data_IF_205024524107
#
_entry.id   IF_205024524107
#
_cell.length_a   1.000
_cell.length_b   1.000
_cell.length_c   1.000
_cell.angle_alpha   90.00
_cell.angle_beta   90.00
_cell.angle_gamma   90.00
#
_symmetry.space_group_name_H-M   'P 1'
#
loop_
_entity.id
_entity.type
_entity.pdbx_description
1 polymer ?
#
# COMPACT_ATOMS: atom_id res chain seq x y z
N UNK A 1 31.66 15.23 -7.00
CA UNK A 1 31.17 14.20 -7.78
C UNK A 1 29.84 14.83 -8.84
N UNK A 2 30.12 14.42 -9.98
CA UNK A 2 29.29 14.74 -10.88
C UNK A 2 27.79 13.86 -10.72
N UNK A 3 27.30 14.56 -10.67
CA UNK A 3 25.72 13.25 -10.62
C UNK A 3 25.08 13.33 -12.23
N UNK A 4 25.73 12.45 -12.99
CA UNK A 4 25.05 12.16 -14.33
C UNK A 4 23.80 11.55 -14.19
N UNK A 5 22.52 11.98 -14.68
CA UNK A 5 21.59 11.74 -14.75
C UNK A 5 21.55 10.48 -16.08
N UNK A 6 21.51 9.14 -15.79
CA UNK A 6 21.12 8.21 -16.70
C UNK A 6 19.18 7.94 -17.24
N UNK A 7 19.29 7.81 -18.32
CA UNK A 7 17.93 7.59 -18.89
C UNK A 7 17.83 6.47 -19.40
N UNK A 8 17.18 5.40 -18.95
CA UNK A 8 16.71 4.38 -19.19
C UNK A 8 15.63 4.29 -20.05
N UNK A 9 15.73 3.27 -21.32
CA UNK A 9 14.61 3.00 -22.30
C UNK A 9 14.28 1.45 -22.00
N UNK A 10 12.60 1.34 -22.46
CA UNK A 10 12.91 -0.30 -22.12
C UNK A 10 11.49 -0.51 -23.54
N UNK A 11 11.20 -1.23 -24.44
CA UNK A 11 10.26 -1.19 -25.43
C UNK A 11 9.18 -2.04 -25.07
N UNK A 12 8.11 -1.97 -25.44
CA UNK A 12 7.02 -2.50 -25.43
C UNK A 12 7.07 -4.20 -25.51
N UNK A 13 8.09 -4.99 -26.08
CA UNK A 13 8.29 -6.23 -26.08
C UNK A 13 8.69 -6.44 -25.26
N UNK A 14 9.94 -5.78 -24.49
CA UNK A 14 10.87 -6.37 -23.20
C UNK A 14 9.81 -6.37 -21.85
N UNK A 15 9.20 -5.04 -22.18
CA UNK A 15 8.26 -5.01 -20.98
C UNK A 15 7.07 -6.00 -20.96
N UNK A 16 6.86 -7.01 -21.43
CA UNK A 16 6.15 -7.94 -21.80
C UNK A 16 6.72 -9.35 -21.95
N UNK A 17 7.68 -9.53 -21.56
CA UNK A 17 8.88 -10.91 -21.29
C UNK A 17 8.70 -10.71 -19.85
N UNK A 18 8.69 -12.31 -19.73
CA UNK A 18 8.60 -12.69 -18.30
C UNK A 18 9.90 -11.92 -17.77
N UNK A 19 10.17 -11.70 -16.20
CA UNK A 19 11.44 -11.68 -15.60
C UNK A 19 12.49 -12.68 -15.60
N UNK A 20 13.74 -12.65 -16.06
CA UNK A 20 14.71 -13.63 -16.40
C UNK A 20 14.70 -14.52 -14.84
N UNK A 21 14.92 -15.72 -14.96
CA UNK A 21 14.87 -16.66 -14.19
C UNK A 21 16.23 -16.37 -12.68
N UNK A 22 17.18 -15.44 -13.30
CA UNK A 22 18.45 -14.91 -12.35
C UNK A 22 17.36 -13.77 -11.52
N UNK A 23 16.97 -12.75 -11.82
CA UNK A 23 16.00 -12.23 -10.99
C UNK A 23 14.87 -12.58 -10.59
N UNK A 24 14.44 -13.61 -10.54
CA UNK A 24 13.01 -14.20 -9.64
C UNK A 24 13.35 -14.49 -7.87
N UNK A 25 14.48 -14.18 -7.55
CA UNK A 25 14.88 -13.92 -6.35
C UNK A 25 14.78 -12.23 -5.68
N UNK A 26 14.22 -11.47 -6.74
CA UNK A 26 13.63 -10.00 -6.57
C UNK A 26 12.26 -10.26 -6.28
N UNK A 27 11.84 -11.33 -6.20
CA UNK A 27 10.45 -11.65 -5.87
C UNK A 27 9.68 -12.31 -4.65
N UNK A 28 10.92 -13.02 -4.31
CA UNK A 28 11.27 -13.44 -2.76
C UNK A 28 10.73 -12.44 -1.53
N UNK A 29 9.96 -12.89 -0.82
CA UNK A 29 9.84 -12.01 0.22
C UNK A 29 11.35 -12.16 1.24
N UNK A 30 11.90 -10.81 1.28
CA UNK A 30 12.73 -10.88 1.67
C UNK A 30 12.53 -10.41 3.57
N UNK A 31 13.26 -11.87 4.09
CA UNK A 31 13.47 -12.56 5.52
C UNK A 31 13.85 -11.40 6.31
N UNK A 32 14.27 -10.44 5.72
CA UNK A 32 14.83 -9.43 7.23
C UNK A 32 13.62 -7.63 6.80
N UNK A 33 12.48 -8.19 6.44
CA UNK A 33 12.05 -6.86 5.66
C UNK A 33 10.94 -6.86 7.23
N UNK A 34 10.87 -5.78 7.29
CA UNK A 34 10.07 -5.01 8.30
C UNK A 34 9.01 -5.51 8.37
N UNK A 35 8.33 -6.06 9.35
CA UNK A 35 6.80 -6.31 9.02
C UNK A 35 6.21 -5.35 9.31
N UNK A 36 4.52 -5.32 8.84
CA UNK A 36 3.29 -4.38 8.75
C UNK A 36 3.16 -4.02 10.47
N UNK A 37 2.96 -4.95 11.38
CA UNK A 37 2.96 -4.86 13.02
C UNK A 37 3.99 -5.05 13.52
N UNK A 38 4.56 -4.04 14.76
CA UNK A 38 5.28 -4.87 15.68
C UNK A 38 4.74 -5.22 16.28
N UNK A 39 5.25 -6.25 17.83
CA UNK A 39 4.93 -7.38 18.14
C UNK A 39 4.04 -6.27 19.40
N UNK A 40 4.13 -5.41 19.26
CA UNK A 40 3.01 -4.41 20.73
C UNK A 40 1.41 -4.39 19.73
N UNK A 41 1.41 -4.52 18.33
CA UNK A 41 0.13 -4.05 17.95
C UNK A 41 0.11 -3.00 16.95
N UNK A 42 1.41 -2.04 17.42
CA UNK A 42 1.02 -0.57 16.35
C UNK A 42 1.40 -1.35 14.97
N UNK A 43 1.15 0.00 14.37
CA UNK A 43 1.83 -0.04 12.91
C UNK A 43 3.21 -0.03 13.20
N UNK A 44 3.98 -0.47 11.95
CA UNK A 44 5.30 -0.21 11.53
C UNK A 44 5.09 1.05 10.48
N UNK A 45 5.10 2.08 10.85
CA UNK A 45 5.47 3.26 10.18
C UNK A 45 6.14 3.50 9.06
N UNK A 46 6.94 2.89 9.02
CA UNK A 46 8.48 2.56 8.08
C UNK A 46 8.46 1.23 7.28
N UNK A 47 7.43 0.58 6.67
CA UNK A 47 7.19 -0.62 6.44
C UNK A 47 6.54 0.07 4.85
N UNK A 48 7.82 -0.37 3.96
CA UNK A 48 7.38 0.37 2.71
C UNK A 48 6.15 -0.42 2.35
N UNK A 49 5.63 -1.41 2.63
CA UNK A 49 4.47 -1.93 2.36
C UNK A 49 3.33 -1.38 2.55
N UNK A 50 3.55 -0.64 3.79
CA UNK A 50 2.06 0.58 4.23
C UNK A 50 2.31 1.82 3.66
N UNK A 51 3.59 2.04 3.45
CA UNK A 51 3.44 3.72 2.89
C UNK A 51 2.67 4.35 1.99
N UNK A 52 2.55 3.52 0.98
CA UNK A 52 1.44 4.20 0.26
C UNK A 52 -0.13 4.52 0.80
N UNK A 53 -0.43 3.19 1.79
CA UNK A 53 -1.99 3.80 2.29
C UNK A 53 -1.48 4.71 3.41
N UNK A 54 -0.62 4.95 4.21
CA UNK A 54 -0.41 6.17 5.23
C UNK A 54 0.15 6.89 4.42
N UNK A 55 0.43 7.31 3.64
CA UNK A 55 0.49 8.48 2.84
C UNK A 55 -0.06 9.20 2.00
N UNK A 56 -1.64 8.48 2.06
CA UNK A 56 -2.89 8.82 1.81
C UNK A 56 -3.44 10.17 2.34
N UNK A 57 -3.73 10.72 2.07
CA UNK A 57 -4.76 12.33 2.41
C UNK A 57 -5.87 11.42 4.38
N UNK A 58 -6.21 10.80 3.79
CA UNK A 58 -6.94 9.62 4.35
C UNK A 58 -6.34 8.83 5.81
N UNK A 59 -4.71 8.54 5.25
CA UNK A 59 -3.90 7.59 5.92
C UNK A 59 -3.80 8.01 7.72
N UNK A 60 -4.48 9.03 7.92
CA UNK A 60 -4.69 9.04 9.33
C UNK A 60 -5.48 8.27 10.41
N UNK A 61 -6.86 8.43 9.19
CA UNK A 61 -7.97 7.05 9.84
C UNK A 61 -7.42 5.92 9.47
N UNK A 62 -6.50 5.49 8.45
CA UNK A 62 -6.15 4.38 8.48
C UNK A 62 -5.49 3.41 9.66
N UNK A 63 -4.40 4.23 10.21
CA UNK A 63 -3.53 4.28 11.43
C UNK A 63 -4.65 3.97 13.19
N UNK A 64 -5.94 5.04 12.85
CA UNK A 64 -6.85 4.72 13.95
C UNK A 64 -7.52 3.18 14.20
N UNK A 65 -7.80 3.14 12.66
CA UNK A 65 -8.66 1.85 12.18
C UNK A 65 -7.92 0.61 12.94
N UNK A 66 -6.66 0.69 12.31
CA UNK A 66 -6.03 -0.63 12.47
C UNK A 66 -5.71 -0.55 14.02
N UNK A 67 -5.47 0.37 15.05
CA UNK A 67 -5.18 0.87 16.28
C UNK A 67 -5.95 -0.53 17.22
N UNK A 68 -7.32 0.22 16.34
CA UNK A 68 -8.64 -0.09 17.37
C UNK A 68 -7.94 -1.92 17.12
N UNK A 69 -8.06 -1.92 15.75
CA UNK A 69 -8.90 -3.66 15.37
C UNK A 69 -7.72 -4.54 16.28
N UNK A 70 -6.20 -3.68 16.37
CA UNK A 70 -5.09 -4.78 16.71
C UNK A 70 -5.26 -4.99 18.38
N UNK A 71 -5.92 -4.07 19.03
CA UNK A 71 -6.02 -4.05 20.41
C UNK A 71 -8.01 -4.50 20.91
N UNK A 72 -8.57 -4.67 19.70
CA UNK A 72 -9.59 -5.57 20.27
C UNK A 72 -9.24 -6.95 20.67
N UNK A 73 -10.07 -7.12 21.77
CA UNK A 73 -10.50 -8.41 22.17
C UNK A 73 -11.39 -9.38 21.69
N UNK A 74 -12.25 -8.40 21.31
CA UNK A 74 -13.91 -9.61 20.73
C UNK A 74 -13.77 -10.63 19.46
N UNK A 75 -14.79 -11.29 19.83
CA UNK A 75 -14.59 -12.27 18.48
C UNK A 75 -16.32 -11.63 17.90
N UNK A 76 -16.53 -11.54 17.02
CA UNK A 76 -14.99 -11.60 15.90
C UNK A 76 -14.74 -10.04 16.44
N UNK A 77 -12.93 -10.58 16.01
CA UNK A 77 -12.00 -9.31 16.09
C UNK A 77 -12.53 -8.45 15.47
N UNK A 78 -12.14 -6.91 16.05
CA UNK A 78 -12.40 -5.67 15.10
C UNK A 78 -14.16 -5.19 15.23
N UNK A 79 -15.04 -5.93 16.16
CA UNK A 79 -16.42 -5.86 15.75
C UNK A 79 -17.01 -4.33 16.22
N UNK A 80 -16.04 -4.00 17.63
CA UNK A 80 -16.22 -2.38 18.22
C UNK A 80 -15.31 -1.46 17.52
N UNK A 81 -14.88 -1.73 15.93
CA UNK A 81 -14.29 -0.62 15.33
C UNK A 81 -14.69 -0.29 14.03
N UNK A 82 -16.19 -0.50 14.19
CA UNK A 82 -16.70 -0.26 12.83
C UNK A 82 -16.70 1.18 12.32
N UNK A 83 -17.01 2.08 13.62
CA UNK A 83 -16.80 3.72 12.83
C UNK A 83 -15.36 4.11 12.26
N UNK A 84 -14.39 3.44 13.26
CA UNK A 84 -12.87 3.76 12.54
C UNK A 84 -12.99 3.44 10.90
N UNK A 85 -13.18 2.20 10.91
CA UNK A 85 -13.18 1.40 9.40
C UNK A 85 -14.16 2.55 8.28
N UNK A 86 -15.28 2.68 8.91
CA UNK A 86 -16.31 3.87 8.10
C UNK A 86 -16.21 5.17 7.56
N UNK A 87 -14.81 5.87 8.88
CA UNK A 87 -14.77 6.79 8.78
C UNK A 87 -13.45 7.55 7.87
N UNK A 88 -12.40 5.96 7.82
CA UNK A 88 -11.21 5.64 7.00
C UNK A 88 -12.33 5.66 5.64
N UNK A 89 -13.15 4.80 5.37
CA UNK A 89 -13.44 3.92 4.19
C UNK A 89 -14.25 5.71 2.90
N UNK A 90 -15.28 6.27 4.38
CA UNK A 90 -16.12 7.62 4.03
C UNK A 90 -14.82 8.82 3.14
N UNK A 91 -14.28 8.85 4.00
CA UNK A 91 -12.91 9.74 3.36
C UNK A 91 -12.32 9.38 2.48
N UNK A 92 -11.61 7.99 2.32
CA UNK A 92 -11.09 7.09 1.27
C UNK A 92 -12.49 7.79 0.07
N UNK A 93 -13.26 7.62 -0.37
CA UNK A 93 -14.40 7.54 -1.01
C UNK A 93 -14.22 8.77 -1.43
N UNK A 94 -14.43 10.02 -0.30
CA UNK A 94 -14.39 11.76 -1.07
C UNK A 94 -13.39 11.93 -1.69
N UNK A 95 -12.35 11.42 -1.73
CA UNK A 95 -11.20 11.84 -1.80
C UNK A 95 -10.29 11.01 -2.87
N UNK A 96 -10.66 9.24 -3.03
CA UNK A 96 -9.85 8.55 -4.23
C UNK A 96 -9.99 9.09 -5.43
N UNK A 97 -10.47 9.85 -5.76
CA UNK A 97 -10.79 9.58 -7.31
C UNK A 97 -11.67 9.67 -8.21
N UNK A 98 -12.64 10.36 -8.81
CA UNK A 98 -13.29 9.88 -9.69
C UNK A 98 -13.13 8.95 -10.26
N UNK A 99 -13.23 7.41 -9.99
CA UNK A 99 -12.41 6.04 -10.64
C UNK A 99 -14.27 5.75 -11.65
N UNK A 100 -14.50 7.10 -12.30
CA UNK A 100 -15.53 6.69 -13.61
C UNK A 100 -14.81 7.19 -14.60
N UNK A 101 -14.22 8.05 -14.55
CA UNK A 101 -13.45 8.81 -15.92
C UNK A 101 -11.91 8.27 -16.64
N UNK A 102 -11.53 7.06 -16.26
CA UNK A 102 -10.35 6.98 -16.56
C UNK A 102 -10.59 4.97 -17.58
N UNK A 103 -11.53 4.27 -16.91
CA UNK A 103 -11.69 3.65 -17.84
C UNK A 103 -12.73 3.50 -19.15
N UNK A 104 -12.70 5.08 -19.66
CA UNK A 104 -13.34 5.15 -21.14
C UNK A 104 -12.85 6.26 -22.02
N UNK A 105 -11.27 6.38 -21.31
CA UNK A 105 -10.48 6.84 -22.75
C UNK A 105 -9.95 5.85 -23.45
N UNK A 106 -10.14 6.05 -24.85
CA UNK A 106 -9.60 5.00 -25.67
C UNK A 106 -7.62 5.48 -25.69
N UNK A 107 -6.73 4.36 -25.09
CA UNK A 107 -5.68 4.73 -25.22
C UNK A 107 -5.14 4.62 -26.46
N UNK A 108 -4.51 6.19 -27.02
CA UNK A 108 -4.12 6.55 -28.18
C UNK A 108 -2.74 5.26 -28.65
#
# INVERSE_FOLDING_TARGET
MDDKHVIYFISQEELRKPLSSDLKHLLDPRKDEPTAFLEDGRINEECTCLHSALAHRCGHLMREAIRCFNSSTKTPRGTECEEEFKAQALCVRKYGGEKESWHNEPRI
#
